data_IF_819252518182
#
_entry.id   IF_819252518182
#
_cell.length_a   1.000
_cell.length_b   1.000
_cell.length_c   1.000
_cell.angle_alpha   90.00
_cell.angle_beta   90.00
_cell.angle_gamma   90.00
#
_symmetry.space_group_name_H-M   'P 1'
#
loop_
_entity.id
_entity.type
_entity.pdbx_description
1 polymer ?
#
# COMPACT_ATOMS: atom_id res chain seq x y z
N UNK A 1 -9.42 -22.23 -5.50
CA UNK A 1 -8.54 -21.46 -6.53
C UNK A 1 -9.35 -19.98 -6.48
N UNK A 2 -8.78 -19.20 -5.70
CA UNK A 2 -9.03 -17.77 -5.77
C UNK A 2 -8.46 -16.59 -6.53
N UNK A 3 -9.96 -16.28 -7.07
CA UNK A 3 -9.99 -15.31 -8.41
C UNK A 3 -9.51 -14.24 -7.84
N UNK A 4 -8.28 -14.07 -8.26
CA UNK A 4 -7.65 -12.49 -8.29
C UNK A 4 -7.80 -12.11 -9.10
N UNK A 5 -9.02 -11.10 -9.25
CA UNK A 5 -9.38 -10.49 -10.21
C UNK A 5 -8.41 -8.93 -10.36
N UNK A 6 -8.60 -8.76 -11.41
CA UNK A 6 -6.93 -8.48 -11.78
C UNK A 6 -6.84 -6.90 -11.20
N UNK A 7 -7.00 -6.33 -10.37
CA UNK A 7 -6.86 -5.23 -9.28
C UNK A 7 -5.68 -5.79 -7.96
N UNK A 8 -5.77 -6.95 -8.01
CA UNK A 8 -4.85 -7.87 -7.30
C UNK A 8 -5.27 -7.55 -5.43
N UNK A 9 -6.89 -7.00 -5.31
CA UNK A 9 -7.47 -7.58 -3.93
C UNK A 9 -8.20 -8.84 -3.66
N UNK A 10 -8.16 -9.23 -2.16
CA UNK A 10 -9.14 -10.23 -2.18
C UNK A 10 -10.72 -10.28 -2.01
N UNK A 11 -11.27 -10.92 -2.24
CA UNK A 11 -12.66 -10.94 -2.07
C UNK A 11 -13.47 -10.53 -1.00
N UNK A 12 -12.25 -10.99 0.61
CA UNK A 12 -12.51 -10.62 1.79
C UNK A 12 -12.46 -8.52 1.97
N UNK A 13 -11.60 -8.15 1.48
CA UNK A 13 -11.09 -6.85 0.97
C UNK A 13 -12.34 -6.07 0.05
N UNK A 14 -12.48 -6.46 -0.76
CA UNK A 14 -13.44 -6.43 -1.70
C UNK A 14 -14.92 -6.08 -1.16
N UNK A 15 -15.72 -7.20 -0.25
CA UNK A 15 -16.54 -7.08 0.91
C UNK A 15 -16.58 -6.25 1.83
N UNK A 16 -14.84 -5.72 2.53
CA UNK A 16 -15.26 -4.71 3.48
C UNK A 16 -14.73 -3.46 2.90
N UNK A 17 -14.46 -2.71 1.63
CA UNK A 17 -15.19 -2.02 0.83
C UNK A 17 -16.55 -1.50 0.40
N UNK A 18 -16.78 -2.64 -0.04
CA UNK A 18 -18.35 -2.58 -0.40
C UNK A 18 -19.89 -2.31 1.12
N UNK A 19 -18.90 -3.35 1.76
CA UNK A 19 -19.58 -2.57 2.89
C UNK A 19 -19.43 -1.58 3.85
N UNK A 20 -18.77 -0.50 3.96
CA UNK A 20 -17.82 0.42 3.88
C UNK A 20 -18.69 1.67 3.31
N UNK A 21 -18.75 1.45 2.10
CA UNK A 21 -19.12 2.51 1.50
C UNK A 21 -20.71 2.18 1.19
N UNK A 22 -21.30 0.82 1.40
CA UNK A 22 -23.10 1.11 1.51
C UNK A 22 -23.06 1.53 3.07
N UNK A 23 -22.00 1.80 3.73
CA UNK A 23 -22.84 2.36 5.52
C UNK A 23 -22.84 3.93 5.45
N UNK A 24 -21.80 4.47 4.30
CA UNK A 24 -22.64 5.43 4.03
C UNK A 24 -22.89 6.15 2.92
N UNK A 25 -23.01 5.48 1.84
CA UNK A 25 -23.83 5.67 0.75
C UNK A 25 -25.32 5.50 1.21
N UNK A 26 -26.12 6.13 2.29
CA UNK A 26 -27.58 5.65 3.01
C UNK A 26 -28.41 5.71 1.34
N UNK A 27 -28.52 6.64 0.86
CA UNK A 27 -29.63 6.64 -0.73
C UNK A 27 -29.17 6.42 -1.86
N UNK A 28 -27.98 5.82 -1.77
CA UNK A 28 -27.27 4.75 -3.37
C UNK A 28 -27.34 5.68 -4.44
N UNK A 29 -26.74 6.64 -3.93
CA UNK A 29 -26.98 7.87 -5.10
C UNK A 29 -24.98 8.52 -5.65
N UNK A 30 -24.12 7.25 -4.22
CA UNK A 30 -22.98 7.83 -4.60
C UNK A 30 -22.47 8.42 -3.39
N UNK A 31 -21.02 8.22 -3.13
CA UNK A 31 -20.85 9.22 -1.77
C UNK A 31 -20.90 10.96 -2.13
N UNK A 32 -20.93 11.52 -0.85
CA UNK A 32 -20.54 13.14 -1.06
C UNK A 32 -18.98 12.93 -0.81
N UNK A 33 -18.89 14.44 -0.60
CA UNK A 33 -17.19 14.41 -0.34
C UNK A 33 -17.17 14.39 1.16
N UNK A 34 -18.08 14.36 2.16
CA UNK A 34 -18.32 14.24 3.44
C UNK A 34 -18.06 13.05 4.40
N UNK A 35 -18.79 12.06 3.61
CA UNK A 35 -19.18 10.84 3.21
C UNK A 35 -17.85 10.24 2.93
N UNK A 36 -17.34 10.14 1.52
CA UNK A 36 -16.36 9.74 0.72
C UNK A 36 -15.18 9.85 1.83
N UNK A 37 -14.66 11.09 2.62
CA UNK A 37 -14.01 11.49 3.49
C UNK A 37 -14.07 10.27 4.85
N UNK A 38 -15.34 10.45 5.77
CA UNK A 38 -15.83 8.59 6.50
C UNK A 38 -15.62 7.95 5.98
N UNK A 39 -15.81 7.27 4.86
CA UNK A 39 -15.73 5.93 4.02
C UNK A 39 -13.91 5.96 4.55
N UNK A 40 -13.51 6.65 3.71
CA UNK A 40 -11.62 6.51 3.29
C UNK A 40 -11.34 5.91 5.05
N UNK A 41 -11.63 6.71 5.91
CA UNK A 41 -10.96 6.68 7.41
C UNK A 41 -11.82 5.36 7.85
N UNK A 42 -12.90 5.16 7.89
CA UNK A 42 -13.06 3.97 8.44
C UNK A 42 -12.56 2.70 7.30
N UNK A 43 -12.45 2.53 6.28
CA UNK A 43 -11.00 1.48 5.72
C UNK A 43 -9.60 1.91 6.08
N UNK A 44 -9.61 3.00 6.69
CA UNK A 44 -7.80 2.64 7.28
C UNK A 44 -7.29 3.76 6.21
N UNK A 45 -7.91 4.31 5.68
CA UNK A 45 -6.85 5.38 4.91
C UNK A 45 -6.51 6.24 5.66
N UNK A 46 -5.22 6.87 6.04
CA UNK A 46 -4.79 7.57 6.86
C UNK A 46 -5.18 9.05 6.10
N UNK A 47 -5.61 10.07 6.41
CA UNK A 47 -6.21 11.03 6.08
C UNK A 47 -5.64 12.26 7.51
N UNK A 48 -4.71 13.22 7.10
CA UNK A 48 -3.83 14.32 7.91
C UNK A 48 -4.72 15.00 8.54
N UNK A 49 -4.81 15.28 9.67
CA UNK A 49 -5.54 16.39 10.16
C UNK A 49 -5.63 17.84 9.66
N UNK A 50 -6.14 18.64 10.28
CA UNK A 50 -6.27 20.03 10.01
C UNK A 50 -6.12 20.88 8.45
N UNK A 51 -5.62 21.32 7.84
CA UNK A 51 -5.39 22.05 6.77
C UNK A 51 -5.15 21.06 5.61
N UNK A 52 -3.70 20.06 6.04
CA UNK A 52 -3.91 19.17 4.97
C UNK A 52 -4.35 18.21 4.43
N UNK A 53 -5.31 17.48 5.19
CA UNK A 53 -6.45 16.55 5.36
C UNK A 53 -7.43 17.39 4.15
N UNK A 54 -7.40 18.09 4.30
CA UNK A 54 -8.59 19.46 3.09
C UNK A 54 -8.36 19.15 2.03
N UNK A 55 -6.39 19.83 1.78
CA UNK A 55 -5.97 19.46 0.50
C UNK A 55 -5.37 18.14 0.33
N UNK A 56 -5.62 16.77 0.93
CA UNK A 56 -5.45 15.80 0.31
C UNK A 56 -6.93 15.18 -0.25
N UNK A 57 -7.87 15.75 0.84
CA UNK A 57 -9.28 15.59 0.31
C UNK A 57 -8.91 16.25 -1.29
N UNK A 58 -8.97 17.47 -1.41
CA UNK A 58 -9.34 18.12 -2.65
C UNK A 58 -8.58 17.32 -3.89
N UNK A 59 -7.74 16.94 -3.63
CA UNK A 59 -6.78 15.97 -4.76
C UNK A 59 -7.14 14.58 -4.79
N UNK A 60 -7.74 13.97 -3.78
CA UNK A 60 -8.43 12.63 -4.27
C UNK A 60 -10.00 12.81 -4.91
N UNK A 61 -10.97 14.17 -4.62
CA UNK A 61 -12.12 14.27 -4.99
C UNK A 61 -11.86 15.22 -6.28
N UNK A 62 -10.83 15.74 -6.91
CA UNK A 62 -10.34 16.13 -8.43
C UNK A 62 -9.97 14.71 -8.95
N UNK A 63 -9.50 13.82 -8.67
CA UNK A 63 -9.75 12.35 -9.20
C UNK A 63 -10.10 11.68 -9.49
N UNK A 64 -11.25 11.90 -7.91
CA UNK A 64 -12.65 10.75 -8.03
C UNK A 64 -14.06 11.24 -8.98
N UNK A 65 -13.83 12.75 -8.76
CA UNK A 65 -14.98 13.24 -9.28
C UNK A 65 -14.39 15.10 -10.49
N UNK A 66 -14.15 14.40 -11.51
CA UNK A 66 -13.60 15.66 -12.45
C UNK A 66 -14.49 16.13 -12.62
N UNK A 67 -15.61 15.88 -12.60
CA UNK A 67 -16.93 16.49 -13.53
C UNK A 67 -17.47 17.16 -12.64
N UNK A 68 -17.20 17.45 -10.87
CA UNK A 68 -18.28 17.76 -9.79
C UNK A 68 -19.04 17.94 -9.86
N UNK A 69 -19.93 16.58 -9.87
CA UNK A 69 -21.10 15.93 -10.01
C UNK A 69 -21.39 15.76 -8.43
N UNK A 70 -20.49 15.53 -7.41
CA UNK A 70 -20.87 15.56 -6.16
C UNK A 70 -21.23 14.55 -5.77
N UNK A 71 -21.08 13.23 -6.36
CA UNK A 71 -21.29 12.14 -6.19
C UNK A 71 -20.57 11.28 -6.76
N UNK A 72 -19.53 10.15 -5.91
CA UNK A 72 -18.61 9.57 -6.07
C UNK A 72 -19.08 7.64 -6.11
N UNK A 73 -19.43 6.88 -7.39
CA UNK A 73 -19.72 5.75 -7.67
C UNK A 73 -18.92 5.15 -6.84
N UNK A 74 -18.87 3.64 -6.69
CA UNK A 74 -18.12 3.05 -5.87
C UNK A 74 -17.23 2.48 -6.63
N UNK A 75 -17.50 1.93 -8.36
CA UNK A 75 -16.28 1.79 -9.33
C UNK A 75 -15.48 2.69 -8.97
N UNK A 76 -15.68 4.04 -8.95
CA UNK A 76 -14.05 5.02 -8.78
C UNK A 76 -13.48 5.12 -7.32
N UNK A 77 -14.53 5.05 -6.49
CA UNK A 77 -14.21 5.16 -5.78
C UNK A 77 -13.00 3.67 -5.06
N UNK A 78 -13.03 2.45 -5.55
CA UNK A 78 -12.59 1.32 -5.61
C UNK A 78 -11.34 1.46 -6.41
N UNK A 79 -11.39 2.13 -7.64
CA UNK A 79 -10.52 2.17 -8.30
C UNK A 79 -9.71 3.17 -7.82
N UNK A 80 -9.53 4.25 -7.34
CA UNK A 80 -8.97 4.78 -6.37
C UNK A 80 -8.26 4.33 -5.00
N UNK A 81 -9.06 3.43 -4.36
CA UNK A 81 -8.38 2.51 -3.30
C UNK A 81 -7.38 1.48 -3.91
N UNK A 82 -8.08 0.94 -5.17
CA UNK A 82 -7.04 -0.39 -5.28
C UNK A 82 -5.47 0.31 -5.75
N UNK A 83 -5.82 1.83 -6.62
CA UNK A 83 -4.67 2.33 -7.06
C UNK A 83 -3.74 2.92 -6.19
N UNK A 84 -3.97 3.10 -4.81
CA UNK A 84 -3.17 3.51 -3.15
C UNK A 84 -2.87 2.68 -2.26
N UNK A 85 -3.45 1.60 -2.47
CA UNK A 85 -3.27 0.26 -1.74
C UNK A 85 -2.44 -0.21 -2.81
N UNK A 86 -2.63 -1.13 -4.05
CA UNK A 86 -1.61 -1.25 -4.35
C UNK A 86 -0.41 -1.46 -4.16
N UNK A 87 -0.09 -0.23 -4.59
CA UNK A 87 1.76 0.26 -4.39
C UNK A 87 2.08 -0.03 -3.01
N UNK A 88 1.30 -0.09 -2.12
CA UNK A 88 1.51 0.06 -0.58
C UNK A 88 1.71 -0.98 0.23
N UNK A 89 0.66 -2.02 -0.09
CA UNK A 89 0.41 -3.24 0.23
C UNK A 89 1.85 -4.37 -0.05
N UNK A 90 2.28 -4.11 -1.75
CA UNK A 90 3.20 -4.52 -2.08
C UNK A 90 4.67 -4.73 -1.59
N UNK A 91 4.95 -3.11 -1.00
CA UNK A 91 6.45 -2.63 -0.26
C UNK A 91 6.09 -3.11 0.90
N UNK A 92 4.98 -2.82 1.83
CA UNK A 92 4.93 -3.48 3.16
C UNK A 92 5.43 -5.00 3.35
N UNK A 93 4.67 -5.34 2.47
CA UNK A 93 4.41 -7.20 2.37
C UNK A 93 5.77 -7.67 1.53
N UNK A 94 6.98 -6.94 1.06
CA UNK A 94 8.04 -7.34 0.99
C UNK A 94 9.21 -6.77 1.97
N UNK A 95 8.30 -5.50 2.81
CA UNK A 95 9.16 -5.83 4.29
C UNK A 95 9.40 -6.95 4.98
N UNK A 96 8.10 -7.19 5.60
CA UNK A 96 7.61 -8.17 5.78
C UNK A 96 8.06 -9.48 5.64
N UNK A 97 8.55 -9.85 4.54
CA UNK A 97 9.21 -10.96 3.78
C UNK A 97 10.39 -11.37 4.27
N UNK A 98 10.69 -10.09 3.82
CA UNK A 98 12.81 -9.91 4.22
C UNK A 98 12.90 -10.34 6.00
N UNK A 99 11.86 -9.42 6.48
CA UNK A 99 11.90 -9.48 8.08
C UNK A 99 11.99 -10.75 8.48
N UNK A 100 10.88 -11.43 7.84
CA UNK A 100 10.93 -12.94 8.39
C UNK A 100 12.16 -13.66 8.00
N UNK A 101 13.09 -13.44 6.55
CA UNK A 101 14.07 -13.86 5.88
C UNK A 101 15.43 -13.50 7.14
N UNK A 102 15.46 -12.54 7.75
CA UNK A 102 16.35 -11.99 8.40
C UNK A 102 16.25 -12.63 10.06
N UNK A 103 15.15 -13.28 10.31
CA UNK A 103 14.80 -13.43 11.86
C UNK A 103 14.41 -12.31 12.40
N UNK A 104 13.75 -11.88 11.87
CA UNK A 104 13.36 -10.35 12.74
C UNK A 104 13.93 -8.54 13.08
N UNK A 105 15.50 -9.26 12.21
CA UNK A 105 16.40 -8.17 12.60
C UNK A 105 15.91 -7.06 11.56
N UNK A 106 15.93 -5.72 11.91
CA UNK A 106 15.86 -4.64 10.84
C UNK A 106 16.84 -4.53 9.71
N UNK A 107 17.58 -5.53 9.62
CA UNK A 107 18.92 -5.57 8.18
C UNK A 107 19.01 -7.11 7.89
N UNK A 108 19.27 -7.16 6.67
CA UNK A 108 19.55 -8.75 5.96
C UNK A 108 20.76 -8.73 5.75
N UNK A 109 21.89 -10.07 5.55
CA UNK A 109 22.93 -10.18 4.95
C UNK A 109 23.21 -11.13 3.72
N UNK A 110 24.25 -10.98 3.37
CA UNK A 110 24.43 -11.53 1.85
C UNK A 110 24.05 -13.18 2.15
N UNK A 111 24.46 -13.93 3.43
CA UNK A 111 24.48 -14.94 3.46
C UNK A 111 22.93 -15.66 4.05
N UNK A 112 22.00 -14.74 4.62
CA UNK A 112 20.74 -14.51 4.44
C UNK A 112 20.59 -14.52 3.55
N UNK A 113 20.23 -13.74 2.72
CA UNK A 113 19.51 -13.55 1.19
C UNK A 113 20.11 -14.81 0.52
N UNK A 114 21.49 -15.31 0.10
CA UNK A 114 21.57 -16.73 -0.88
C UNK A 114 20.89 -18.04 -0.40
N UNK A 115 20.87 -18.01 1.22
CA UNK A 115 20.26 -19.08 1.90
C UNK A 115 18.81 -18.88 1.50
N UNK A 116 18.02 -18.06 2.18
CA UNK A 116 16.90 -18.31 1.92
C UNK A 116 16.09 -17.64 0.16
N UNK A 117 16.81 -17.62 -0.50
CA UNK A 117 16.27 -17.02 -1.97
C UNK A 117 17.06 -17.98 -2.72
N UNK A 118 16.68 -18.11 -4.37
CA UNK A 118 17.53 -18.79 -5.26
C UNK A 118 18.56 -17.45 -5.80
N UNK A 119 20.01 -18.49 -6.24
CA UNK A 119 20.46 -17.49 -6.30
C UNK A 119 20.80 -16.62 -7.53
N UNK A 120 20.01 -16.39 -8.49
CA UNK A 120 19.68 -15.29 -9.38
C UNK A 120 18.72 -14.21 -8.58
N UNK A 121 18.28 -14.50 -7.97
CA UNK A 121 17.14 -13.66 -7.21
C UNK A 121 18.09 -12.86 -6.06
N UNK A 122 18.80 -13.60 -5.20
CA UNK A 122 19.88 -13.38 -4.11
C UNK A 122 20.83 -12.47 -4.97
N UNK A 123 21.26 -12.49 -6.10
CA UNK A 123 22.21 -11.82 -6.65
C UNK A 123 21.53 -10.18 -7.28
N UNK A 124 20.58 -10.14 -7.55
CA UNK A 124 19.52 -9.37 -7.53
C UNK A 124 19.23 -8.14 -6.31
N UNK A 125 18.98 -8.67 -5.79
CA UNK A 125 18.90 -8.38 -4.05
C UNK A 125 20.00 -7.75 -3.40
N UNK A 126 20.76 -8.32 -3.54
CA UNK A 126 22.36 -7.85 -3.28
C UNK A 126 22.73 -6.79 -4.16
N UNK A 127 22.91 -6.96 -5.21
CA UNK A 127 23.25 -5.76 -6.46
C UNK A 127 22.57 -4.60 -6.14
N UNK A 128 20.81 -4.68 -5.61
CA UNK A 128 20.01 -3.34 -5.95
C UNK A 128 19.96 -2.79 -4.76
N UNK A 129 20.56 -3.86 -3.66
CA UNK A 129 20.12 -3.14 -2.19
C UNK A 129 20.89 -2.43 -1.84
N UNK A 130 21.22 -1.09 -0.67
CA UNK A 130 21.73 -0.08 -0.07
C UNK A 130 22.29 -1.04 0.97
N UNK A 131 23.22 -0.80 1.48
CA UNK A 131 24.32 -1.32 2.40
C UNK A 131 23.58 -0.61 3.44
N UNK A 132 23.51 -1.29 4.64
CA UNK A 132 22.97 -1.16 6.39
C UNK A 132 24.00 -0.39 7.01
N UNK A 133 23.99 1.16 7.10
CA UNK A 133 25.23 2.13 7.71
C UNK A 133 24.43 2.17 9.18
N UNK A 134 24.48 1.20 9.76
CA UNK A 134 24.06 1.69 11.37
C UNK A 134 25.43 0.88 11.89
N UNK A 135 25.74 1.89 13.38
CA UNK A 135 27.39 1.21 13.98
C UNK A 135 26.70 -0.02 15.02
N UNK A 136 25.82 -0.88 15.09
CA UNK A 136 25.85 -2.03 15.87
C UNK A 136 25.62 -3.19 14.20
N UNK A 137 25.27 -2.79 13.03
CA UNK A 137 25.20 -4.02 11.64
C UNK A 137 26.72 -4.01 11.86
N UNK A 138 26.95 -5.80 11.15
CA UNK A 138 27.92 -5.93 10.97
C UNK A 138 28.26 -5.84 9.10
N UNK A 139 29.22 -6.26 9.25
CA UNK A 139 29.66 -5.92 7.58
C UNK A 139 29.19 -6.48 6.41
N UNK A 140 28.71 -5.75 5.64
CA UNK A 140 27.79 -6.83 4.73
C UNK A 140 26.19 -6.73 4.69
N UNK A 141 25.53 -5.70 5.83
CA UNK A 141 24.20 -6.13 6.20
C UNK A 141 23.48 -4.59 5.04
N UNK A 142 22.69 -5.42 4.70
CA UNK A 142 21.73 -4.44 3.46
C UNK A 142 20.20 -4.07 3.84
N UNK A 143 19.90 -3.39 3.31
CA UNK A 143 18.69 -1.93 3.99
C UNK A 143 17.65 -2.73 2.98
N UNK A 144 17.06 -3.41 3.75
CA UNK A 144 15.59 -4.43 2.55
C UNK A 144 14.81 -3.44 2.57
N UNK A 145 14.25 -2.53 3.65
CA UNK A 145 13.35 -1.66 4.05
C UNK A 145 13.57 -0.04 2.92
N UNK A 146 14.49 0.12 2.81
CA UNK A 146 14.93 1.07 1.54
C UNK A 146 14.90 0.41 0.08
N UNK A 147 14.98 -0.59 0.07
CA UNK A 147 15.24 -1.11 -1.29
C UNK A 147 13.83 -1.61 -1.38
N UNK A 148 12.92 -2.03 -0.86
CA UNK A 148 11.22 -2.53 -1.00
C UNK A 148 10.68 -1.25 -1.28
N UNK A 149 10.86 -0.12 -0.67
CA UNK A 149 10.05 0.92 -0.94
C UNK A 149 10.60 1.82 -2.13
N UNK A 150 11.96 1.87 -2.31
CA UNK A 150 12.53 2.21 -3.40
C UNK A 150 11.72 1.28 -4.90
N UNK A 151 11.92 0.24 -4.81
CA UNK A 151 11.14 -0.53 -6.01
C UNK A 151 9.50 0.15 -6.50
N UNK A 152 8.82 0.41 -4.92
CA UNK A 152 7.39 0.82 -5.54
C UNK A 152 7.25 2.19 -5.69
N UNK A 153 8.46 3.06 -5.15
CA UNK A 153 8.05 4.62 -5.61
C UNK A 153 8.71 4.98 -6.90
N UNK A 154 8.85 4.21 -7.68
CA UNK A 154 9.02 4.57 -9.49
C UNK A 154 8.04 4.95 -10.63
#
# INVERSE_FOLDING_TARGET
MLMRDSKGISEEQLNEYRSSFNHFDKDRQGLDPEQLKSCLISIGYNIRPGKEGDQDMNRILSVLDPNRMGRIPFDAFLDFITRETGDADTAEQMIESFRVLSGGKSYITAEEIRRELPADQAEYCIKKMKHFQASNAPPGSYNYVSFSRSLYNQ
#
